data_IF_723103670314
#
_entry.id   IF_723103670314
#
_cell.length_a   1.000
_cell.length_b   1.000
_cell.length_c   1.000
_cell.angle_alpha   90.00
_cell.angle_beta   90.00
_cell.angle_gamma   90.00
#
_symmetry.space_group_name_H-M   'P 1'
#
loop_
_entity.id
_entity.type
_entity.pdbx_description
1 polymer ?
#
# COMPACT_ATOMS: atom_id res chain seq x y z
N UNK A 1 -50.86 -40.60 31.68
CA UNK A 1 -51.01 -39.03 31.65
C UNK A 1 -49.87 -38.35 31.47
N UNK A 2 -49.37 -38.67 30.35
CA UNK A 2 -47.54 -38.16 30.38
C UNK A 2 -47.06 -36.82 31.24
N UNK A 3 -46.12 -36.62 31.34
CA UNK A 3 -45.76 -35.29 31.86
C UNK A 3 -44.53 -35.34 30.92
N UNK A 4 -44.28 -34.09 29.82
CA UNK A 4 -43.39 -34.16 29.24
C UNK A 4 -42.27 -33.11 29.57
N UNK A 5 -41.06 -33.56 30.10
CA UNK A 5 -39.84 -32.82 30.86
C UNK A 5 -39.18 -32.00 29.43
N UNK A 6 -39.65 -30.81 29.33
CA UNK A 6 -39.03 -29.56 28.61
C UNK A 6 -37.26 -29.77 28.95
N UNK A 7 -36.28 -30.12 28.30
CA UNK A 7 -35.04 -29.65 28.19
C UNK A 7 -35.05 -28.20 27.07
N UNK A 8 -34.76 -27.45 27.97
CA UNK A 8 -34.11 -26.24 27.28
C UNK A 8 -32.99 -26.38 27.02
N UNK A 9 -32.55 -26.21 26.04
CA UNK A 9 -31.04 -26.81 24.97
C UNK A 9 -30.39 -25.09 25.17
N UNK A 10 -29.50 -24.74 25.92
CA UNK A 10 -29.31 -23.19 26.23
C UNK A 10 -28.07 -23.92 24.99
N UNK A 11 -28.48 -23.53 23.65
CA UNK A 11 -27.20 -23.47 22.77
C UNK A 11 -26.43 -21.91 23.04
N UNK A 12 -25.17 -21.78 23.77
CA UNK A 12 -23.86 -20.71 23.47
C UNK A 12 -23.72 -20.98 22.12
N UNK A 13 -24.18 -19.83 21.46
CA UNK A 13 -23.64 -20.24 20.46
C UNK A 13 -21.92 -19.03 20.64
N UNK A 14 -21.22 -19.84 20.59
CA UNK A 14 -20.03 -19.02 20.79
C UNK A 14 -19.63 -17.89 19.64
N UNK A 15 -20.24 -16.77 19.39
CA UNK A 15 -19.66 -15.89 18.07
C UNK A 15 -18.05 -15.51 18.48
N UNK A 16 -17.52 -16.30 17.40
CA UNK A 16 -16.12 -16.49 17.16
C UNK A 16 -15.94 -14.79 16.95
N UNK A 17 -15.87 -13.73 17.40
CA UNK A 17 -15.27 -12.92 16.19
C UNK A 17 -13.90 -12.89 15.65
N UNK A 18 -13.66 -12.80 14.34
CA UNK A 18 -12.81 -13.31 13.58
C UNK A 18 -11.25 -12.33 13.77
N UNK A 19 -10.41 -13.10 14.40
CA UNK A 19 -9.57 -11.99 14.82
C UNK A 19 -8.23 -12.31 13.54
N UNK A 20 -7.83 -10.58 13.89
CA UNK A 20 -6.69 -9.90 13.15
C UNK A 20 -5.47 -11.55 13.15
N UNK A 21 -5.35 -12.49 12.12
CA UNK A 21 -4.12 -12.80 12.15
C UNK A 21 -2.61 -12.41 12.44
N UNK A 22 -1.91 -12.07 13.70
CA UNK A 22 -0.41 -11.79 13.21
C UNK A 22 0.22 -12.85 12.83
N UNK A 23 1.03 -12.87 11.23
CA UNK A 23 1.18 -13.63 10.60
C UNK A 23 3.13 -13.24 11.12
N UNK A 24 3.57 -12.68 10.75
CA UNK A 24 4.73 -11.94 11.16
C UNK A 24 5.12 -10.70 11.63
N UNK A 25 6.15 -10.79 12.47
CA UNK A 25 6.14 -9.66 13.19
C UNK A 25 8.27 -9.45 13.58
N UNK A 26 8.74 -8.44 13.64
CA UNK A 26 9.93 -7.88 13.81
C UNK A 26 10.01 -7.04 15.00
N UNK A 27 11.09 -6.90 15.57
CA UNK A 27 11.69 -5.97 16.12
C UNK A 27 12.49 -4.76 15.37
N UNK A 28 13.47 -5.43 14.62
CA UNK A 28 14.29 -5.11 13.36
C UNK A 28 14.17 -5.89 12.19
N UNK A 29 14.03 -5.27 11.34
CA UNK A 29 13.94 -6.31 10.12
C UNK A 29 15.29 -6.93 9.39
N UNK A 30 15.65 -8.12 8.88
CA UNK A 30 16.75 -8.46 8.74
C UNK A 30 16.71 -8.99 7.12
N UNK A 31 17.94 -9.34 6.72
CA UNK A 31 17.69 -9.35 5.20
C UNK A 31 18.61 -11.13 4.99
N UNK A 32 17.95 -11.56 4.00
CA UNK A 32 18.69 -13.15 3.29
C UNK A 32 20.20 -12.89 2.82
N UNK A 33 21.48 -12.89 3.57
CA UNK A 33 22.54 -12.32 2.97
C UNK A 33 23.28 -14.20 2.30
N UNK A 34 24.18 -13.63 1.18
CA UNK A 34 24.08 -14.69 0.62
C UNK A 34 25.63 -15.62 1.64
N UNK A 35 26.30 -15.03 2.04
CA UNK A 35 27.33 -15.15 3.30
C UNK A 35 27.20 -14.22 4.84
N UNK A 36 28.08 -14.76 5.83
CA UNK A 36 27.73 -13.62 6.51
C UNK A 36 29.05 -13.17 7.12
N UNK A 37 30.42 -13.23 6.16
CA UNK A 37 31.01 -12.45 5.60
C UNK A 37 30.56 -11.25 4.62
N UNK A 38 30.14 -11.29 3.87
CA UNK A 38 29.13 -10.18 3.00
C UNK A 38 28.15 -9.15 4.01
N UNK A 39 27.42 -10.01 5.05
CA UNK A 39 26.46 -9.25 6.01
C UNK A 39 27.43 -8.36 6.43
N UNK A 40 28.81 -9.06 6.93
CA UNK A 40 29.95 -8.64 8.14
C UNK A 40 30.51 -7.47 7.58
N UNK A 41 30.77 -7.55 6.18
CA UNK A 41 31.09 -6.32 5.34
C UNK A 41 30.02 -5.05 5.07
N UNK A 42 29.18 -5.21 4.58
CA UNK A 42 28.06 -4.36 4.58
C UNK A 42 27.61 -3.43 6.04
N UNK A 43 27.57 -4.71 7.13
CA UNK A 43 27.74 -3.51 8.71
C UNK A 43 28.75 -2.76 8.82
N UNK A 44 30.23 -3.32 8.27
CA UNK A 44 31.37 -2.42 8.40
C UNK A 44 30.94 -1.20 7.50
N UNK A 45 30.95 -1.63 6.61
CA UNK A 45 30.95 0.09 5.57
C UNK A 45 29.41 0.56 5.66
N UNK A 46 28.12 0.47 6.55
CA UNK A 46 27.39 1.00 7.18
C UNK A 46 26.25 1.12 5.52
N UNK A 47 26.47 -0.01 4.76
CA UNK A 47 25.42 -0.37 3.66
C UNK A 47 24.08 -0.93 4.11
N UNK A 48 24.80 -1.75 5.44
CA UNK A 48 23.53 -2.15 6.39
C UNK A 48 23.64 -1.43 7.67
N UNK A 49 22.62 -1.04 8.38
CA UNK A 49 22.28 -0.18 9.83
C UNK A 49 20.51 -1.29 10.03
N UNK A 50 21.11 -1.86 10.87
CA UNK A 50 19.70 -3.08 11.28
C UNK A 50 18.71 -1.77 11.47
N UNK A 51 18.76 -0.47 12.40
CA UNK A 51 17.87 0.39 13.00
C UNK A 51 16.88 1.07 12.08
N UNK A 52 17.46 1.53 10.33
CA UNK A 52 17.02 2.03 9.74
C UNK A 52 16.33 1.39 8.58
N UNK A 53 15.72 0.23 8.71
CA UNK A 53 14.93 -0.27 8.13
C UNK A 53 13.52 -0.81 8.51
N UNK A 54 12.66 0.35 7.72
CA UNK A 54 11.29 0.61 8.26
C UNK A 54 10.48 -0.30 6.59
N UNK A 55 10.02 -1.52 7.07
CA UNK A 55 8.99 -2.79 5.95
C UNK A 55 7.59 -1.64 5.96
N UNK A 56 7.45 -1.12 4.77
CA UNK A 56 5.76 0.31 4.21
C UNK A 56 5.28 -0.77 3.62
N UNK A 57 5.08 -1.40 2.31
CA UNK A 57 4.52 -1.73 1.50
C UNK A 57 4.28 -3.14 1.27
N UNK A 58 3.22 -4.15 0.77
CA UNK A 58 3.00 -5.40 0.45
C UNK A 58 2.61 -5.77 -0.01
N UNK A 59 2.42 -6.96 -0.91
CA UNK A 59 1.58 -7.29 -2.13
C UNK A 59 1.88 -8.95 -1.89
N UNK A 60 0.78 -10.24 -2.25
CA UNK A 60 0.69 -11.17 -1.93
C UNK A 60 1.06 -11.58 -3.75
N UNK A 61 1.76 -12.42 -3.79
CA UNK A 61 1.79 -13.45 -5.10
C UNK A 61 2.00 -14.99 -5.16
N UNK A 62 1.12 -15.65 -5.06
CA UNK A 62 1.02 -17.30 -4.66
C UNK A 62 1.86 -17.24 -3.28
N UNK A 63 2.56 -18.13 -3.05
CA UNK A 63 3.88 -17.89 -2.01
C UNK A 63 4.51 -17.15 -1.11
N UNK A 64 4.75 -15.93 -2.12
CA UNK A 64 5.74 -15.10 -2.09
C UNK A 64 4.69 -13.68 -1.25
N UNK A 65 5.02 -13.34 -0.36
CA UNK A 65 4.38 -11.94 -0.12
C UNK A 65 5.57 -10.94 0.03
N UNK A 66 5.29 -10.36 -0.71
CA UNK A 66 6.59 -9.16 -1.51
C UNK A 66 6.18 -8.08 0.35
N UNK A 67 7.54 -7.23 0.22
CA UNK A 67 7.37 -6.79 1.77
C UNK A 67 8.37 -5.34 0.71
N UNK A 68 7.96 -4.25 0.88
CA UNK A 68 9.31 -3.23 0.42
C UNK A 68 9.71 -2.17 1.93
N UNK A 69 11.34 -2.07 1.58
CA UNK A 69 11.74 -1.29 2.65
C UNK A 69 12.24 -0.35 1.86
N UNK A 70 12.00 1.03 2.29
CA UNK A 70 12.15 2.20 1.54
C UNK A 70 13.34 2.61 2.02
N UNK A 71 14.12 3.61 1.31
CA UNK A 71 15.29 4.39 1.78
C UNK A 71 14.72 5.49 2.41
N UNK A 72 14.14 5.72 3.39
CA UNK A 72 13.75 6.71 4.48
C UNK A 72 15.79 7.28 5.32
N UNK A 73 16.14 6.17 5.15
CA UNK A 73 18.04 6.72 6.54
C UNK A 73 18.74 5.63 5.28
N UNK A 74 19.92 6.07 5.55
CA UNK A 74 21.15 4.91 4.77
C UNK A 74 21.20 3.58 5.51
N UNK A 75 21.85 2.76 4.79
CA UNK A 75 21.84 1.51 5.38
C UNK A 75 20.98 0.56 5.60
N UNK A 76 19.76 0.72 4.59
CA UNK A 76 19.30 -0.31 3.65
C UNK A 76 19.58 -1.10 2.77
N UNK A 77 19.86 -2.57 3.32
CA UNK A 77 20.38 -3.35 2.36
C UNK A 77 19.54 -3.78 1.11
N UNK A 78 18.00 -4.02 0.89
CA UNK A 78 17.49 -4.39 0.04
C UNK A 78 16.12 -3.73 -0.02
N UNK A 79 15.96 -2.71 -1.08
CA UNK A 79 14.43 -2.06 -1.11
C UNK A 79 13.36 -2.83 -1.16
N UNK A 80 13.34 -3.69 -2.73
CA UNK A 80 12.48 -4.83 -3.03
C UNK A 80 12.77 -6.33 -2.38
N UNK A 81 11.60 -6.83 -1.86
CA UNK A 81 12.08 -8.19 -0.95
C UNK A 81 10.63 -8.95 -1.29
N UNK A 82 10.75 -10.08 -0.37
CA UNK A 82 9.70 -11.12 -0.19
C UNK A 82 9.73 -12.30 0.66
N UNK A 83 9.24 -12.60 1.07
CA UNK A 83 9.19 -13.75 2.74
C UNK A 83 8.06 -15.12 1.77
N UNK A 84 8.49 -16.07 2.04
CA UNK A 84 7.94 -17.36 1.58
C UNK A 84 7.08 -17.91 2.24
N UNK A 85 5.47 -17.79 2.29
CA UNK A 85 4.41 -18.07 3.13
C UNK A 85 4.41 -19.62 3.74
N UNK A 86 5.36 -20.70 3.59
CA UNK A 86 5.45 -21.63 3.68
C UNK A 86 6.49 -21.84 5.06
N UNK A 87 6.88 -20.82 5.35
CA UNK A 87 8.13 -20.62 6.68
C UNK A 87 7.26 -20.60 7.84
N UNK A 88 8.07 -21.24 9.09
CA UNK A 88 7.00 -21.10 9.97
C UNK A 88 8.29 -20.04 11.52
N UNK A 89 8.88 -19.98 10.79
CA UNK A 89 9.70 -18.45 11.95
C UNK A 89 8.30 -17.10 11.36
N UNK A 90 8.44 -16.81 12.99
CA UNK A 90 7.51 -15.70 12.63
C UNK A 90 8.27 -14.34 12.37
N UNK A 91 9.10 -14.00 12.12
CA UNK A 91 10.55 -13.26 12.14
C UNK A 91 11.05 -13.60 11.14
N UNK A 92 11.12 -13.83 10.04
CA UNK A 92 12.07 -14.30 8.72
C UNK A 92 12.62 -13.29 8.40
N UNK A 93 13.62 -13.70 7.36
CA UNK A 93 14.78 -12.58 7.03
C UNK A 93 13.99 -12.54 5.74
N UNK A 94 14.12 -11.08 5.53
CA UNK A 94 13.76 -10.40 3.93
C UNK A 94 14.91 -10.98 2.80
N UNK A 95 13.96 -11.96 1.84
CA UNK A 95 14.63 -11.98 0.55
C UNK A 95 15.03 -10.78 -0.39
N UNK A 96 15.97 -10.52 -1.22
CA UNK A 96 15.93 -9.14 -2.06
C UNK A 96 15.53 -10.02 -3.13
N UNK A 97 14.56 -9.21 -3.76
CA UNK A 97 14.08 -9.40 -4.94
C UNK A 97 14.56 -8.17 -6.26
N UNK A 98 14.70 -8.77 -7.08
CA UNK A 98 15.04 -10.75 -8.10
C UNK A 98 16.21 -10.70 -7.29
N UNK A 99 17.35 -9.75 -6.77
CA UNK A 99 18.28 -10.08 -6.20
C UNK A 99 18.92 -9.04 -5.27
N UNK A 100 19.59 -9.33 -3.89
CA UNK A 100 20.50 -8.39 -3.62
C UNK A 100 21.95 -7.36 -4.74
N UNK A 101 22.26 -7.65 -5.72
CA UNK A 101 22.84 -7.07 -6.40
C UNK A 101 21.86 -6.01 -7.01
N UNK A 102 20.69 -6.14 -7.15
CA UNK A 102 19.43 -5.27 -7.91
C UNK A 102 19.11 -4.32 -6.85
N UNK A 103 19.15 -4.54 -6.01
CA UNK A 103 18.61 -3.72 -5.03
C UNK A 103 19.75 -3.01 -4.28
N UNK A 104 21.23 -2.54 -4.38
CA UNK A 104 22.56 -2.49 -4.34
C UNK A 104 22.30 -1.15 -4.39
N UNK A 105 22.79 0.09 -3.77
CA UNK A 105 22.75 1.21 -4.71
C UNK A 105 24.50 1.19 -5.40
N UNK A 106 24.17 2.26 -6.18
CA UNK A 106 25.90 2.07 -7.43
C UNK A 106 26.52 2.93 -6.36
N UNK A 107 27.56 1.91 -6.91
CA UNK A 107 28.97 2.66 -6.08
C UNK A 107 29.98 3.57 -7.47
N UNK A 108 30.91 4.39 -6.91
CA UNK A 108 31.81 4.61 -7.54
C UNK A 108 31.64 5.06 -9.25
N UNK A 109 30.42 5.82 -9.65
CA UNK A 109 30.10 6.57 -10.53
C UNK A 109 29.52 4.87 -11.48
N UNK A 110 29.70 3.74 -10.86
CA UNK A 110 28.65 2.69 -11.96
C UNK A 110 27.78 2.99 -12.41
N UNK A 111 27.36 2.58 -14.01
CA UNK A 111 25.91 2.55 -14.66
C UNK A 111 24.27 1.90 -14.09
N UNK A 112 23.99 2.28 -13.91
CA UNK A 112 22.38 1.83 -13.43
C UNK A 112 21.99 1.33 -14.60
N UNK A 113 21.79 -0.22 -13.91
CA UNK A 113 21.15 -1.14 -14.98
C UNK A 113 19.99 -0.87 -14.85
N UNK A 114 18.81 -1.08 -15.89
CA UNK A 114 17.04 -1.05 -15.69
C UNK A 114 16.50 -1.90 -14.88
N UNK A 115 17.20 -3.12 -14.42
CA UNK A 115 16.57 -3.74 -13.25
C UNK A 115 17.13 -3.45 -11.89
N UNK A 116 17.44 -2.30 -11.68
CA UNK A 116 18.24 -1.42 -10.41
C UNK A 116 16.75 -0.78 -9.92
N UNK A 117 16.66 -1.13 -8.53
CA UNK A 117 15.89 -1.04 -7.62
C UNK A 117 16.49 0.03 -6.79
N UNK A 118 16.14 1.24 -6.63
CA UNK A 118 16.65 2.20 -5.40
C UNK A 118 15.73 2.21 -4.17
N UNK A 119 14.48 2.85 -4.07
CA UNK A 119 13.66 2.70 -3.07
C UNK A 119 12.22 2.92 -3.51
N UNK A 120 11.87 1.86 -3.54
CA UNK A 120 10.29 1.07 -3.33
C UNK A 120 9.63 1.46 -2.50
N UNK A 121 8.63 2.20 -2.31
CA UNK A 121 7.62 2.90 -1.43
C UNK A 121 6.78 1.50 -1.86
N UNK A 122 5.41 1.43 -3.06
CA UNK A 122 4.33 0.24 -3.39
C UNK A 122 4.31 -0.14 -4.19
N UNK A 123 3.97 -1.41 -4.00
CA UNK A 123 4.30 -2.75 -5.18
C UNK A 123 2.26 -2.71 -5.40
N UNK A 124 2.39 -3.23 -6.36
CA UNK A 124 1.11 -4.40 -7.16
C UNK A 124 1.57 -5.27 -7.64
N UNK A 125 0.44 -6.49 -7.23
CA UNK A 125 0.90 -7.35 -8.12
C UNK A 125 -1.01 -7.31 -8.99
N UNK A 126 -0.49 -7.56 -10.35
CA UNK A 126 -1.45 -7.39 -11.22
C UNK A 126 -2.43 -8.62 -11.33
N UNK A 127 -3.65 -8.74 -12.42
CA UNK A 127 -3.92 -10.23 -12.68
C UNK A 127 -3.36 -10.84 -13.68
N UNK A 128 -2.45 -10.37 -14.30
CA UNK A 128 -1.57 -10.85 -14.91
C UNK A 128 -0.18 -11.70 -14.67
N UNK A 129 -0.11 -11.73 -13.30
CA UNK A 129 1.04 -12.62 -12.58
C UNK A 129 2.61 -11.05 -12.79
N UNK A 130 1.84 -10.09 -13.16
CA UNK A 130 3.12 -8.50 -12.97
C UNK A 130 3.42 -8.15 -11.74
N UNK A 131 4.56 -8.02 -11.47
CA UNK A 131 4.41 -6.76 -10.00
C UNK A 131 5.15 -5.58 -10.57
N UNK A 132 4.19 -5.00 -10.51
CA UNK A 132 4.67 -3.73 -10.50
C UNK A 132 5.17 -2.32 -9.24
N UNK A 133 6.20 -1.72 -9.52
CA UNK A 133 6.85 -1.49 -8.82
C UNK A 133 7.37 -0.06 -8.74
N UNK A 134 6.76 0.95 -7.53
CA UNK A 134 6.95 2.15 -7.52
C UNK A 134 8.03 2.25 -7.08
N UNK A 135 9.25 2.93 -8.38
CA UNK A 135 10.93 3.14 -7.17
C UNK A 135 11.10 4.38 -7.63
N UNK A 136 11.21 5.53 -6.06
CA UNK A 136 11.41 6.60 -6.34
C UNK A 136 12.77 7.62 -6.72
N UNK A 137 13.76 6.27 -7.03
CA UNK A 137 15.16 6.75 -7.56
C UNK A 137 15.78 7.27 -6.74
N UNK A 138 14.97 7.52 -5.13
CA UNK A 138 15.61 8.23 -3.90
C UNK A 138 15.90 7.55 -2.94
N UNK A 139 17.40 7.88 -2.49
CA UNK A 139 17.48 7.03 -0.97
C UNK A 139 18.57 8.31 0.01
N UNK A 140 18.01 7.78 1.10
CA UNK A 140 18.54 8.62 2.21
C UNK A 140 18.21 9.56 2.59
N UNK A 141 16.48 9.52 2.47
CA UNK A 141 15.19 10.61 2.31
C UNK A 141 15.48 11.74 3.55
N UNK A 142 15.38 11.55 4.67
CA UNK A 142 15.69 11.86 6.01
C UNK A 142 16.91 12.70 6.18
N UNK A 143 17.90 12.01 5.82
CA UNK A 143 19.59 12.63 5.94
C UNK A 143 20.01 12.82 4.47
N UNK A 144 20.93 12.58 4.47
CA UNK A 144 21.61 13.01 3.05
C UNK A 144 20.78 12.62 1.41
N UNK A 145 19.87 13.24 1.55
CA UNK A 145 18.98 12.48 0.45
C UNK A 145 19.36 12.53 -1.38
N UNK A 146 19.78 11.35 -1.94
CA UNK A 146 20.42 11.74 -2.90
C UNK A 146 19.40 11.22 -3.85
N UNK A 147 19.59 11.58 -5.25
CA UNK A 147 18.40 10.86 -6.80
C UNK A 147 19.78 10.09 -7.26
N UNK A 148 19.37 9.13 -7.54
CA UNK A 148 20.30 7.96 -7.77
C UNK A 148 19.87 8.02 -9.03
N UNK A 149 18.44 7.97 -9.78
CA UNK A 149 17.67 7.46 -10.80
C UNK A 149 16.53 8.47 -11.33
N UNK A 150 15.45 8.42 -11.85
CA UNK A 150 14.35 9.08 -12.24
C UNK A 150 13.54 8.04 -11.68
N UNK A 151 12.34 8.96 -10.90
CA UNK A 151 11.22 8.14 -10.34
C UNK A 151 10.50 6.95 -11.58
N UNK A 152 10.66 5.56 -11.46
CA UNK A 152 9.86 4.79 -12.50
C UNK A 152 9.38 3.93 -12.08
N UNK A 153 8.26 3.57 -12.87
CA UNK A 153 7.89 1.94 -12.65
C UNK A 153 8.36 0.65 -12.88
N UNK A 154 8.47 -0.12 -12.38
CA UNK A 154 9.84 -1.06 -12.57
C UNK A 154 8.51 -2.52 -12.86
N UNK A 155 8.60 -2.84 -13.62
CA UNK A 155 7.69 -4.03 -14.34
C UNK A 155 8.28 -5.25 -14.57
N UNK A 156 7.97 -6.47 -13.29
CA UNK A 156 8.69 -7.89 -13.32
C UNK A 156 7.50 -9.09 -13.70
N UNK A 157 7.80 -9.76 -14.63
CA UNK A 157 6.89 -10.88 -14.84
C UNK A 157 7.02 -11.95 -13.35
N UNK A 158 6.36 -12.37 -12.96
CA UNK A 158 6.57 -12.94 -11.20
C UNK A 158 6.59 -14.55 -11.94
N UNK A 159 6.44 -15.28 -12.63
CA UNK A 159 6.44 -16.54 -13.07
C UNK A 159 7.86 -16.78 -13.37
N UNK A 160 8.59 -15.41 -14.27
CA UNK A 160 10.43 -15.81 -14.61
C UNK A 160 11.26 -15.04 -14.00
N UNK A 161 11.01 -14.13 -12.41
CA UNK A 161 11.31 -13.14 -11.93
C UNK A 161 12.44 -12.23 -13.22
N UNK A 162 12.04 -12.03 -14.35
CA UNK A 162 12.48 -10.99 -15.47
C UNK A 162 11.91 -9.77 -15.15
N UNK A 163 12.82 -9.01 -15.46
CA UNK A 163 12.02 -7.90 -15.96
C UNK A 163 11.39 -7.51 -17.33
N UNK A 164 10.32 -7.01 -17.19
CA UNK A 164 9.67 -6.54 -18.47
C UNK A 164 10.16 -5.65 -18.74
N UNK A 165 9.90 -4.48 -18.02
CA UNK A 165 9.97 -2.90 -18.59
C UNK A 165 10.36 -2.32 -17.22
N UNK A 166 11.07 -1.43 -17.57
CA UNK A 166 11.14 0.28 -16.73
C UNK A 166 11.10 1.67 -17.60
N UNK A 167 10.47 1.85 -16.96
CA UNK A 167 9.66 3.57 -17.37
C UNK A 167 9.66 4.62 -16.70
N UNK A 168 10.83 5.14 -16.94
CA UNK A 168 10.99 6.69 -16.53
C UNK A 168 10.06 8.12 -16.47
N UNK A 169 9.70 8.52 -15.59
CA UNK A 169 8.16 9.39 -15.82
C UNK A 169 9.15 10.71 -16.11
N UNK A 170 8.60 10.99 -17.14
CA UNK A 170 9.25 12.67 -18.46
C UNK A 170 8.99 13.48 -17.06
N UNK A 171 9.27 14.51 -17.59
CA UNK A 171 9.42 16.14 -17.05
C UNK A 171 8.14 16.84 -16.66
N UNK A 172 7.01 16.03 -17.77
CA UNK A 172 5.55 16.85 -17.68
C UNK A 172 4.73 16.29 -16.87
N UNK A 173 5.16 14.69 -16.36
CA UNK A 173 4.48 13.91 -15.00
C UNK A 173 4.68 14.22 -13.73
N UNK A 174 5.82 15.13 -13.42
CA UNK A 174 6.41 15.34 -12.33
C UNK A 174 6.42 16.88 -12.20
N UNK A 175 6.42 17.71 -11.10
CA UNK A 175 6.61 18.87 -10.15
C UNK A 175 7.51 18.71 -9.41
N UNK A 176 7.99 19.73 -9.08
CA UNK A 176 9.25 20.26 -7.89
C UNK A 176 9.05 19.02 -6.68
N UNK A 177 7.65 19.40 -6.17
CA UNK A 177 7.03 18.77 -4.94
C UNK A 177 6.46 17.48 -5.02
N UNK A 178 6.97 16.95 -6.22
CA UNK A 178 6.15 15.58 -6.75
C UNK A 178 7.11 14.55 -5.98
N UNK A 179 6.40 13.38 -5.45
CA UNK A 179 6.46 12.30 -4.57
C UNK A 179 5.79 11.10 -4.94
N UNK A 180 5.94 10.85 -5.72
CA UNK A 180 5.20 9.38 -6.39
C UNK A 180 5.82 8.03 -5.44
N UNK A 181 4.69 7.77 -4.90
CA UNK A 181 5.16 6.56 -4.26
C UNK A 181 4.18 5.36 -4.07
N UNK A 182 3.28 5.22 -4.69
CA UNK A 182 2.31 4.64 -4.86
C UNK A 182 1.55 4.09 -6.25
N UNK A 183 1.00 2.59 -6.69
CA UNK A 183 0.57 2.68 -7.79
C UNK A 183 -0.29 1.65 -7.54
N UNK A 184 -1.78 1.47 -8.81
CA UNK A 184 -2.57 0.80 -8.94
C UNK A 184 -3.25 0.46 -9.92
N UNK A 185 -2.98 -0.90 -10.75
CA UNK A 185 -2.90 -1.42 -11.48
C UNK A 185 -4.95 -1.68 -12.73
N UNK A 186 -4.95 -1.27 -13.37
CA UNK A 186 -6.07 -1.55 -13.95
C UNK A 186 -6.11 -2.16 -15.38
N UNK A 187 -6.55 -4.11 -15.07
CA UNK A 187 -5.93 -4.70 -15.96
C UNK A 187 -7.02 -5.60 -15.99
N UNK A 188 -7.23 -6.98 -16.99
CA UNK A 188 -8.07 -7.82 -16.59
C UNK A 188 -7.04 -8.46 -17.38
N UNK A 189 -7.65 -9.96 -16.41
CA UNK A 189 -6.53 -11.42 -17.12
C UNK A 189 -6.35 -11.89 -18.46
N UNK A 190 -7.91 -11.61 -18.94
CA UNK A 190 -7.51 -11.96 -21.16
C UNK A 190 -6.70 -10.35 -21.83
N UNK A 191 -6.90 -9.70 -20.96
CA UNK A 191 -5.74 -8.14 -21.46
C UNK A 191 -5.08 -7.55 -21.27
N UNK A 192 -4.02 -8.58 -21.01
CA UNK A 192 -2.67 -7.79 -19.96
C UNK A 192 -1.85 -6.83 -20.86
N UNK A 193 -2.05 -6.49 -22.17
CA UNK A 193 -1.47 -5.58 -22.92
C UNK A 193 -2.18 -4.42 -22.77
N UNK A 194 -3.41 -4.39 -22.50
CA UNK A 194 -4.54 -2.78 -22.28
C UNK A 194 -4.15 -2.57 -20.74
N UNK A 195 -3.63 -3.12 -20.32
CA UNK A 195 -3.43 -2.17 -18.64
C UNK A 195 -2.99 -1.20 -18.76
N UNK A 196 -3.82 -0.04 -17.86
CA UNK A 196 -3.05 1.27 -17.21
C UNK A 196 -2.71 0.93 -15.38
N UNK A 197 -1.74 1.95 -15.27
CA UNK A 197 -1.41 1.72 -14.04
C UNK A 197 -1.70 3.43 -13.54
N UNK A 198 -2.02 3.88 -12.24
CA UNK A 198 -2.42 4.86 -11.60
C UNK A 198 -1.97 4.93 -10.59
N UNK A 199 -0.58 5.99 -10.65
CA UNK A 199 0.00 6.78 -9.78
C UNK A 199 -0.10 7.72 -8.90
N UNK A 200 -0.60 7.67 -7.94
CA UNK A 200 -0.77 9.18 -6.91
C UNK A 200 0.24 9.68 -6.46
N UNK A 201 0.88 10.74 -7.10
CA UNK A 201 1.77 12.13 -6.52
C UNK A 201 1.06 12.90 -5.37
N UNK A 202 1.63 12.69 -4.26
CA UNK A 202 1.08 13.25 -2.99
C UNK A 202 1.28 14.35 -2.51
N UNK A 203 2.67 14.83 -3.02
CA UNK A 203 3.37 15.94 -2.98
C UNK A 203 3.26 17.04 -4.39
N UNK A 204 2.30 16.24 -5.22
CA UNK A 204 2.08 17.44 -6.64
C UNK A 204 0.95 17.61 -6.59
N UNK A 205 -0.28 16.37 -5.76
CA UNK A 205 -1.36 16.86 -5.97
C UNK A 205 -2.14 15.89 -6.90
N UNK A 206 -1.49 14.93 -7.78
CA UNK A 206 -2.14 14.50 -9.13
C UNK A 206 -2.27 13.23 -8.87
N UNK A 207 -2.61 13.05 -10.16
CA UNK A 207 -2.81 10.94 -10.62
C UNK A 207 -1.86 11.15 -11.69
N UNK A 208 -0.73 10.83 -12.14
CA UNK A 208 0.09 10.14 -13.23
C UNK A 208 -0.50 8.53 -13.60
N UNK A 209 -1.18 9.15 -14.93
CA UNK A 209 -1.60 7.81 -15.87
C UNK A 209 -0.67 7.10 -16.68
N UNK A 210 -0.55 6.06 -16.40
CA UNK A 210 0.50 4.98 -17.17
C UNK A 210 -0.18 4.38 -18.35
N UNK A 211 -0.18 4.29 -19.55
CA UNK A 211 -0.87 3.24 -20.42
C UNK A 211 0.63 1.96 -20.56
N UNK A 212 0.22 0.87 -21.07
CA UNK A 212 1.01 -0.28 -20.94
C UNK A 212 1.01 -0.29 -22.56
N UNK A 213 -0.07 -0.29 -23.43
CA UNK A 213 0.13 -0.11 -24.44
C UNK A 213 0.73 0.76 -25.26
N UNK A 214 0.19 1.86 -24.92
CA UNK A 214 1.17 3.32 -25.60
C UNK A 214 2.34 3.54 -24.93
N UNK A 215 2.94 2.70 -23.98
CA UNK A 215 3.83 3.08 -23.16
C UNK A 215 4.44 4.68 -23.30
N UNK A 216 3.26 5.35 -22.88
CA UNK A 216 2.81 6.64 -22.61
C UNK A 216 2.30 7.15 -21.37
N UNK A 217 2.42 8.29 -20.92
CA UNK A 217 1.97 8.73 -19.53
C UNK A 217 1.30 10.05 -19.60
N UNK A 218 0.11 10.32 -18.68
CA UNK A 218 0.35 11.57 -18.51
C UNK A 218 -0.62 12.49 -17.10
N UNK A 219 -0.31 13.71 -16.55
CA UNK A 219 -0.63 14.25 -15.51
C UNK A 219 -1.98 14.67 -15.53
N UNK A 220 -2.89 14.07 -14.66
CA UNK A 220 -4.42 14.50 -14.12
C UNK A 220 -4.07 15.50 -13.17
N UNK A 221 -4.97 16.29 -12.98
CA UNK A 221 -5.28 17.11 -11.80
C UNK A 221 -7.01 17.38 -11.58
N UNK A 222 -6.90 17.67 -10.15
CA UNK A 222 -8.39 17.76 -9.55
C UNK A 222 -8.02 18.19 -7.97
N UNK A 223 -9.50 19.13 -7.92
CA UNK A 223 -9.35 19.69 -6.64
C UNK A 223 -9.08 18.46 -5.77
N UNK A 224 -9.85 17.38 -6.13
CA UNK A 224 -10.23 16.48 -4.62
C UNK A 224 -9.33 15.73 -4.24
N UNK A 225 -7.58 15.82 -5.36
CA UNK A 225 -6.35 15.16 -5.06
C UNK A 225 -5.69 16.45 -4.25
N UNK A 226 -6.12 17.05 -3.79
CA UNK A 226 -5.60 18.15 -2.23
C UNK A 226 -6.14 17.87 -1.11
N UNK A 227 -4.80 17.95 -0.37
CA UNK A 227 -5.15 17.54 1.33
C UNK A 227 -6.23 18.67 1.76
N UNK A 228 -6.67 17.90 2.85
CA UNK A 228 -7.87 19.01 3.92
C UNK A 228 -7.15 19.78 4.40
N UNK A 229 -6.49 20.88 4.83
CA UNK A 229 -6.16 21.83 5.69
C UNK A 229 -6.42 21.84 7.09
N UNK A 230 -8.12 21.64 6.99
CA UNK A 230 -8.75 21.05 8.32
C UNK A 230 -8.71 20.12 8.87
N UNK A 231 -7.11 19.01 8.37
CA UNK A 231 -7.25 17.50 9.19
C UNK A 231 -5.82 16.96 8.59
N UNK A 232 -5.10 18.50 8.84
CA UNK A 232 -3.57 18.02 8.61
C UNK A 232 -2.87 17.92 9.88
N UNK A 233 -3.29 18.28 11.16
CA UNK A 233 -2.50 17.68 12.56
C UNK A 233 -3.32 16.41 13.19
N UNK A 234 -2.04 15.69 12.77
CA UNK A 234 -2.55 14.07 13.10
C UNK A 234 -1.63 13.16 14.59
N UNK A 235 -2.06 12.74 14.90
CA UNK A 235 -1.37 12.15 16.48
C UNK A 235 -1.30 10.79 16.40
N UNK A 236 -0.64 10.00 16.36
CA UNK A 236 -0.10 8.85 16.08
C UNK A 236 0.79 7.99 16.76
N UNK A 237 0.34 7.02 17.56
CA UNK A 237 1.42 6.65 18.27
C UNK A 237 2.14 7.60 19.29
N UNK A 238 1.42 8.52 20.00
CA UNK A 238 1.67 9.49 21.04
C UNK A 238 2.92 9.98 20.19
N UNK A 239 2.97 10.37 19.26
CA UNK A 239 3.79 11.54 18.17
C UNK A 239 3.17 12.07 17.64
N UNK A 240 3.00 13.89 17.87
CA UNK A 240 2.17 14.63 17.16
C UNK A 240 2.98 15.15 16.24
N UNK A 241 2.60 15.17 14.74
CA UNK A 241 2.89 16.07 13.41
C UNK A 241 2.34 16.71 12.78
N UNK A 242 3.09 17.42 11.74
CA UNK A 242 1.61 17.90 10.59
C UNK A 242 2.13 17.28 9.34
N UNK A 243 1.59 17.00 8.40
CA UNK A 243 1.42 16.60 7.12
C UNK A 243 0.60 17.27 6.03
N UNK A 244 1.05 17.58 4.88
CA UNK A 244 -0.39 17.99 3.68
C UNK A 244 0.29 16.87 2.87
N UNK A 245 -0.25 16.01 2.98
CA UNK A 245 0.23 14.56 1.72
C UNK A 245 -1.46 14.41 1.58
N UNK A 246 -1.20 14.72 -0.21
CA UNK A 246 -2.72 14.82 -0.98
C UNK A 246 -2.52 13.22 -1.23
N UNK A 247 -3.40 12.96 -2.90
CA UNK A 247 -3.95 11.77 -2.96
C UNK A 247 -2.97 10.80 -2.65
N UNK A 248 -3.38 9.46 -1.98
CA UNK A 248 -2.48 8.35 -1.92
C UNK A 248 -3.54 7.12 -1.98
N UNK A 249 -4.14 6.76 -0.87
CA UNK A 249 -4.94 5.53 -1.17
C UNK A 249 -5.78 5.65 -2.41
N UNK A 250 -5.76 4.33 -3.20
CA UNK A 250 -6.25 3.92 -4.35
C UNK A 250 -7.02 3.04 -4.26
N UNK A 251 -8.55 2.67 -4.81
CA UNK A 251 -9.66 1.07 -5.17
C UNK A 251 -9.60 0.91 -6.08
N UNK A 252 -9.59 0.08 -6.70
CA UNK A 252 -10.57 -0.26 -8.48
C UNK A 252 -11.85 -1.20 -7.71
N UNK A 253 -13.33 -0.70 -8.64
CA UNK A 253 -14.04 -1.82 -8.92
C UNK A 253 -14.10 -2.68 -9.43
N UNK A 254 -15.18 -3.62 -9.45
CA UNK A 254 -15.40 -4.44 -10.29
C UNK A 254 -15.62 -3.83 -11.62
N UNK A 255 -15.04 -4.38 -12.99
CA UNK A 255 -15.83 -4.07 -14.44
C UNK A 255 -17.04 -3.42 -14.52
N UNK A 256 -16.76 -2.03 -14.33
CA UNK A 256 -18.97 -1.98 -14.74
C UNK A 256 -18.78 -2.08 -16.58
N UNK A 257 -20.02 -1.79 -16.90
CA UNK A 257 -20.61 -1.81 -18.34
C UNK A 257 -19.69 -0.77 -18.99
N UNK A 258 -19.45 -1.64 -20.41
CA UNK A 258 -18.26 -0.77 -21.69
C UNK A 258 -17.04 -0.72 -21.14
N UNK A 259 -16.80 -1.43 -20.01
CA UNK A 259 -15.04 -1.78 -19.60
C UNK A 259 -14.48 -0.89 -19.37
N UNK A 260 -14.58 0.46 -18.17
CA UNK A 260 -14.06 0.93 -17.09
C UNK A 260 -14.65 0.37 -15.78
N UNK A 261 -13.69 0.92 -14.86
CA UNK A 261 -14.14 1.05 -13.29
C UNK A 261 -14.21 2.44 -12.70
N UNK A 262 -14.72 2.45 -11.19
CA UNK A 262 -15.05 3.27 -10.73
C UNK A 262 -13.22 2.97 -10.27
N UNK A 263 -12.40 4.07 -10.01
CA UNK A 263 -11.76 4.27 -8.90
C UNK A 263 -12.27 5.27 -7.95
N UNK A 264 -12.12 4.73 -6.38
CA UNK A 264 -12.10 5.26 -5.41
C UNK A 264 -10.95 6.04 -5.15
N UNK A 265 -11.03 7.07 -4.44
CA UNK A 265 -9.67 7.98 -3.73
C UNK A 265 -9.62 8.83 -2.71
N UNK A 266 -8.86 8.67 -1.99
CA UNK A 266 -8.14 9.72 -0.82
C UNK A 266 -7.24 10.30 -1.25
N UNK A 267 -6.95 11.55 -0.43
CA UNK A 267 -6.06 12.45 0.00
C UNK A 267 -5.34 11.57 1.13
N UNK A 268 -4.70 11.30 1.57
CA UNK A 268 -3.93 10.69 3.17
C UNK A 268 -4.27 11.44 4.55
N UNK A 269 -3.85 13.17 3.92
CA UNK A 269 -4.76 14.00 4.62
C UNK A 269 -6.02 14.38 4.42
N UNK A 270 -7.15 13.47 4.89
CA UNK A 270 -8.19 13.66 4.19
C UNK A 270 -9.19 13.00 4.96
N UNK A 271 -10.39 13.13 5.34
CA UNK A 271 -11.54 12.17 6.09
C UNK A 271 -12.44 12.16 4.77
N UNK A 272 -12.68 12.34 3.83
CA UNK A 272 -13.16 12.29 2.70
C UNK A 272 -12.68 11.21 1.83
N UNK A 273 -14.01 10.52 1.08
CA UNK A 273 -13.66 9.61 -0.21
C UNK A 273 -14.09 10.52 -1.17
N UNK A 274 -13.56 10.04 -2.42
CA UNK A 274 -13.40 9.94 -3.51
C UNK A 274 -13.86 9.25 -4.57
N UNK A 275 -14.65 9.60 -5.73
CA UNK A 275 -14.86 8.47 -6.62
C UNK A 275 -14.55 9.06 -8.44
N UNK A 276 -13.93 8.61 -9.71
CA UNK A 276 -13.95 8.66 -11.08
C UNK A 276 -14.11 7.61 -11.72
N UNK A 277 -14.66 7.68 -12.62
CA UNK A 277 -14.75 6.82 -13.83
C UNK A 277 -13.28 6.30 -14.52
N UNK A 278 -12.30 5.59 -14.15
CA UNK A 278 -11.76 4.74 -15.53
C UNK A 278 -11.39 5.52 -17.30
N UNK A 279 -12.80 5.77 -17.68
CA UNK A 279 -13.17 6.60 -18.70
C UNK A 279 -12.78 7.63 -18.64
N UNK A 280 -12.75 8.59 -18.09
CA UNK A 280 -12.33 9.88 -17.97
C UNK A 280 -10.62 9.91 -17.89
N UNK A 281 -10.06 8.95 -16.71
CA UNK A 281 -8.70 9.10 -16.42
C UNK A 281 -8.15 8.49 -17.69
N UNK A 282 -8.32 7.04 -18.27
CA UNK A 282 -7.86 7.18 -19.34
C UNK A 282 -7.97 7.20 -20.85
N UNK A 283 -8.68 8.55 -20.57
CA UNK A 283 -8.56 9.61 -22.03
C UNK A 283 -7.84 11.23 -21.99
N UNK A 284 -6.88 11.37 -21.88
CA UNK A 284 -5.89 11.95 -21.93
C UNK A 284 -6.71 13.21 -22.04
N UNK A 285 -7.64 13.89 -23.27
CA UNK A 285 -8.18 14.95 -23.66
C UNK A 285 -9.30 15.31 -22.69
N UNK A 286 -10.07 14.09 -22.57
CA UNK A 286 -11.10 14.51 -21.51
C UNK A 286 -10.71 14.76 -19.66
N UNK A 287 -9.49 13.72 -19.58
CA UNK A 287 -8.95 13.91 -18.21
C UNK A 287 -8.49 15.90 -17.75
N UNK A 288 -7.92 16.16 -19.04
CA UNK A 288 -7.13 17.50 -19.20
C UNK A 288 -8.51 18.70 -19.35
N UNK A 289 -10.03 18.12 -19.86
CA UNK A 289 -11.16 19.39 -20.24
C UNK A 289 -11.39 20.12 -18.79
N UNK A 290 -11.19 21.30 -18.40
CA UNK A 290 -11.74 21.95 -17.67
C UNK A 290 -13.77 21.57 -17.22
N UNK A 291 -14.28 21.13 -17.81
CA UNK A 291 -15.36 20.47 -18.02
C UNK A 291 -15.87 19.28 -17.71
N UNK A 292 -14.65 18.57 -17.55
CA UNK A 292 -14.33 17.02 -16.76
C UNK A 292 -14.32 17.30 -15.06
N UNK A 293 -14.55 18.30 -14.78
CA UNK A 293 -14.91 18.71 -13.04
C UNK A 293 -15.82 17.96 -12.69
N UNK A 294 -17.16 18.25 -12.90
CA UNK A 294 -18.40 17.39 -12.47
C UNK A 294 -18.60 15.69 -13.05
N UNK A 295 -17.46 14.91 -13.38
CA UNK A 295 -17.54 13.63 -13.51
C UNK A 295 -16.72 13.15 -11.93
N UNK A 296 -16.08 13.99 -11.25
CA UNK A 296 -15.31 13.28 -9.99
C UNK A 296 -16.78 13.55 -9.25
N UNK A 297 -16.49 12.73 -8.12
CA UNK A 297 -17.87 12.14 -7.08
C UNK A 297 -17.17 12.39 -5.95
N UNK A 298 -17.61 12.92 -4.71
CA UNK A 298 -18.05 13.11 -3.62
C UNK A 298 -18.46 11.77 -2.99
N UNK A 299 -17.89 10.54 -2.30
CA UNK A 299 -18.93 9.30 -2.39
C UNK A 299 -19.50 9.97 -0.63
N UNK A 300 -18.22 10.31 0.10
CA UNK A 300 -18.97 11.16 1.50
C UNK A 300 -17.65 11.32 2.65
N UNK A 301 -17.98 11.35 4.04
CA UNK A 301 -17.12 11.43 4.39
C UNK A 301 -16.79 10.16 5.75
N UNK A 302 -15.69 9.66 6.27
CA UNK A 302 -15.81 8.38 7.12
C UNK A 302 -16.10 8.91 8.56
N UNK A 303 -15.80 10.03 9.19
CA UNK A 303 -15.81 10.69 10.30
C UNK A 303 -14.81 11.47 10.91
N UNK A 304 -14.22 11.69 11.89
CA UNK A 304 -13.54 12.32 12.78
C UNK A 304 -12.25 11.46 12.88
N UNK A 305 -10.69 11.93 12.20
CA UNK A 305 -9.83 11.16 12.45
C UNK A 305 -9.94 10.00 11.91
N UNK A 306 -10.19 10.09 10.59
CA UNK A 306 -10.35 8.91 9.62
C UNK A 306 -9.28 9.28 8.22
N UNK A 307 -8.16 9.71 8.34
CA UNK A 307 -6.74 9.64 7.36
C UNK A 307 -6.49 8.50 7.24
N UNK A 308 -6.13 7.89 6.26
CA UNK A 308 -6.09 6.24 6.02
C UNK A 308 -4.62 6.91 4.71
N UNK A 309 -3.69 6.02 4.42
CA UNK A 309 -2.27 5.67 4.24
C UNK A 309 -2.55 5.01 2.71
N UNK A 310 -3.68 3.54 3.13
CA UNK A 310 -3.93 3.17 2.14
C UNK A 310 -5.97 2.42 2.13
N UNK A 311 -5.86 1.90 0.80
CA UNK A 311 -7.28 0.88 0.52
C UNK A 311 -7.27 -0.09 -0.21
N UNK A 312 -7.99 -0.70 -0.40
CA UNK A 312 -8.84 -2.04 -1.47
C UNK A 312 -10.16 -1.97 -1.08
N UNK A 313 -10.26 -2.40 -2.17
CA UNK A 313 -11.94 -3.08 -2.52
C UNK A 313 -11.79 -4.69 -2.88
N UNK A 314 -12.76 -5.48 -1.89
CA UNK A 314 -12.97 -6.83 -2.67
C UNK A 314 -14.32 -6.77 -3.32
N UNK A 315 -13.55 -7.01 -4.56
CA UNK A 315 -14.43 -7.12 -5.86
C UNK A 315 -15.58 -8.15 -5.69
N UNK A 316 -15.53 -8.59 -4.64
CA UNK A 316 -17.05 -9.75 -4.85
C UNK A 316 -18.58 -8.84 -4.12
N UNK A 317 -17.57 -8.67 -3.06
CA UNK A 317 -18.91 -7.92 -1.73
C UNK A 317 -18.68 -6.54 -1.74
N UNK A 318 -18.18 -6.33 -2.78
CA UNK A 318 -17.72 -4.43 -2.93
C UNK A 318 -17.56 -3.37 -1.57
N UNK A 319 -17.21 -4.93 -0.75
CA UNK A 319 -16.15 -3.30 0.68
C UNK A 319 -15.01 -2.92 0.25
N UNK A 320 -14.99 -1.82 0.72
CA UNK A 320 -13.73 -0.86 0.64
C UNK A 320 -12.73 -1.10 2.05
N UNK A 321 -11.69 -1.38 2.08
CA UNK A 321 -11.59 -1.38 3.79
C UNK A 321 -10.13 -0.28 3.34
N UNK A 322 -9.86 0.34 4.44
CA UNK A 322 -9.11 1.60 4.31
C UNK A 322 -8.64 1.41 6.08
N UNK A 323 -7.17 1.91 5.68
CA UNK A 323 -6.71 2.12 7.32
C UNK A 323 -7.09 3.07 8.40
N UNK A 324 -6.57 3.15 9.23
CA UNK A 324 -7.34 4.29 10.25
C UNK A 324 -6.26 4.77 11.12
N UNK A 325 -4.78 5.92 10.15
CA UNK A 325 -3.96 6.57 11.16
C UNK A 325 -4.18 6.47 12.41
N UNK A 326 -5.08 7.11 12.46
CA UNK A 326 -5.07 8.10 14.36
C UNK A 326 -6.39 7.32 14.59
N UNK A 327 -6.65 6.43 14.76
CA UNK A 327 -7.54 5.22 15.31
C UNK A 327 -6.51 4.30 15.54
N UNK A 328 -5.62 3.49 15.26
CA UNK A 328 -4.88 2.37 15.14
C UNK A 328 -5.52 1.33 15.09
N UNK A 329 -5.91 1.57 13.31
CA UNK A 329 -7.32 0.78 13.41
C UNK A 329 -7.72 0.04 11.20
N UNK A 330 -7.99 -0.47 11.14
CA UNK A 330 -8.92 -1.04 9.98
C UNK A 330 -10.15 -0.70 10.23
N UNK A 331 -10.36 0.03 8.94
CA UNK A 331 -12.29 0.17 8.63
C UNK A 331 -12.64 -0.88 7.16
N UNK A 332 -13.96 -0.94 7.73
CA UNK A 332 -14.46 -1.14 5.99
C UNK A 332 -15.79 -0.16 5.64
N UNK A 333 -16.12 0.02 4.46
CA UNK A 333 -17.17 0.56 4.00
C UNK A 333 -18.14 -0.30 2.78
N UNK A 334 -19.37 -0.74 2.48
CA UNK A 334 -19.89 -1.08 2.00
C UNK A 334 -20.13 0.07 0.65
N UNK A 335 -19.98 -0.23 -0.42
CA UNK A 335 -19.75 1.03 -1.75
C UNK A 335 -21.05 0.86 -1.88
N UNK A 336 -22.03 0.10 -1.81
CA UNK A 336 -23.40 0.09 -2.23
C UNK A 336 -24.26 0.92 -1.37
N UNK A 337 -23.94 1.62 -0.13
CA UNK A 337 -24.14 2.05 0.91
C UNK A 337 -23.53 3.99 0.76
N UNK A 338 -24.52 4.63 1.21
CA UNK A 338 -23.94 5.88 1.19
C UNK A 338 -22.88 6.36 1.86
N UNK A 339 -21.67 6.97 1.83
CA UNK A 339 -20.76 7.10 2.85
C UNK A 339 -20.92 7.80 3.92
N UNK A 340 -20.71 7.72 5.05
CA UNK A 340 -21.08 8.18 6.42
C UNK A 340 -20.86 7.47 7.33
N UNK A 341 -20.68 8.11 8.60
CA UNK A 341 -19.79 7.35 9.96
C UNK A 341 -20.87 6.12 10.21
N UNK A 342 -22.62 6.49 10.35
CA UNK A 342 -23.24 5.43 10.65
C UNK A 342 -22.36 3.68 9.55
N UNK A 343 -22.61 4.42 8.39
CA UNK A 343 -21.99 3.26 7.13
C UNK A 343 -20.54 2.52 7.43
N UNK A 344 -19.63 2.98 8.18
CA UNK A 344 -18.03 2.48 8.50
C UNK A 344 -17.78 1.87 9.49
N UNK A 345 -17.47 0.41 9.33
CA UNK A 345 -17.35 -0.91 10.59
C UNK A 345 -15.84 -0.36 10.49
N UNK A 346 -15.70 -0.81 11.75
CA UNK A 346 -14.40 -0.82 12.36
C UNK A 346 -13.89 -2.52 11.91
N UNK A 347 -13.21 -2.77 11.34
CA UNK A 347 -12.61 -4.43 10.90
C UNK A 347 -11.54 -4.79 11.88
N UNK A 348 -10.68 -3.91 12.49
CA UNK A 348 -9.66 -4.23 13.93
C UNK A 348 -9.55 -2.70 14.46
N UNK A 349 -9.13 -2.96 15.72
CA UNK A 349 -8.09 -1.67 16.34
C UNK A 349 -7.56 -2.40 17.58
N UNK A 350 -6.05 -1.70 17.41
CA UNK A 350 -5.13 -2.04 18.34
C UNK A 350 -4.21 -0.91 18.69
N UNK A 351 -3.80 -0.51 19.97
CA UNK A 351 -3.19 0.18 19.87
C UNK A 351 -1.58 0.65 20.30
N UNK A 352 -1.48 -0.77 20.35
CA UNK A 352 -0.14 -1.47 20.31
C UNK A 352 0.31 -2.12 18.88
N UNK A 353 -0.37 -2.62 17.92
CA UNK A 353 -0.32 -3.82 16.93
C UNK A 353 -0.13 -2.72 15.31
N UNK A 354 -1.72 -2.20 15.94
CA UNK A 354 -1.79 -1.27 14.99
C UNK A 354 -1.20 0.03 14.79
N UNK A 355 -0.23 0.73 15.38
CA UNK A 355 0.05 1.98 15.83
C UNK A 355 0.13 2.55 14.38
N UNK A 356 0.21 2.69 13.25
CA UNK A 356 0.45 3.06 11.71
C UNK A 356 0.21 1.90 11.23
N UNK A 357 -0.75 1.78 10.98
CA UNK A 357 -1.29 0.45 9.54
C UNK A 357 -1.22 1.30 8.29
N UNK A 358 -0.11 0.97 7.77
CA UNK A 358 0.67 1.30 6.59
C UNK A 358 0.36 1.15 5.05
N UNK A 359 0.11 -0.12 5.10
CA UNK A 359 -0.32 -0.13 3.63
C UNK A 359 -1.21 -2.01 3.99
N UNK A 360 -2.47 -2.00 3.19
CA UNK A 360 -2.94 -2.70 3.17
C UNK A 360 -3.65 -3.15 1.53
N UNK A 361 -3.71 -5.08 1.53
CA UNK A 361 -4.25 -5.48 0.06
C UNK A 361 -4.70 -6.39 0.00
N UNK A 362 -5.67 -6.89 -0.74
CA UNK A 362 -6.46 -7.71 -0.60
C UNK A 362 -6.04 -9.01 -1.83
N UNK A 363 -5.50 -10.28 -0.96
CA UNK A 363 -5.17 -10.97 -2.02
C UNK A 363 -6.28 -12.01 -3.45
N UNK A 364 -6.00 -12.83 -3.81
CA UNK A 364 -6.98 -13.59 -5.08
C UNK A 364 -7.59 -14.82 -4.14
N UNK A 365 -7.10 -15.03 -3.00
CA UNK A 365 -7.76 -15.90 -2.35
C UNK A 365 -8.67 -15.49 -1.12
N UNK A 366 -8.96 -14.23 -1.38
CA UNK A 366 -10.20 -13.00 -0.36
C UNK A 366 -9.45 -12.55 0.83
N UNK A 367 -8.16 -12.60 1.10
CA UNK A 367 -7.65 -12.61 2.36
C UNK A 367 -7.21 -11.03 2.70
N UNK A 368 -7.54 -10.58 3.41
CA UNK A 368 -7.16 -8.75 3.93
C UNK A 368 -5.63 -9.02 3.91
N UNK A 369 -4.42 -8.69 3.74
CA UNK A 369 -3.69 -8.64 4.31
C UNK A 369 -3.27 -6.98 4.83
N UNK A 370 -2.61 -6.68 6.30
CA UNK A 370 -2.37 -5.56 6.58
C UNK A 370 -1.06 -5.63 7.14
N UNK A 371 -0.12 -4.72 6.69
CA UNK A 371 1.16 -4.15 6.94
C UNK A 371 1.54 -3.04 8.36
N UNK A 372 1.48 -3.61 9.71
CA UNK A 372 1.36 -1.99 10.24
C UNK A 372 2.79 -2.09 11.02
N UNK A 373 3.31 -0.39 10.98
CA UNK A 373 4.93 -0.42 11.57
C UNK A 373 4.53 0.78 12.42
N UNK A 374 5.89 1.81 13.32
CA UNK A 374 5.82 2.54 13.70
C UNK A 374 6.38 3.99 13.31
N UNK A 375 5.67 3.99 12.00
CA UNK A 375 6.71 5.05 11.37
C UNK A 375 6.49 6.17 11.67
N UNK A 376 5.43 7.26 12.41
CA UNK A 376 5.79 8.21 13.17
C UNK A 376 6.99 8.41 14.44
N UNK A 377 7.09 7.13 14.92
CA UNK A 377 8.38 6.87 16.04
C UNK A 377 9.36 6.83 15.16
N UNK A 378 9.67 5.88 14.08
CA UNK A 378 11.01 6.04 13.27
C UNK A 378 11.05 7.25 12.72
N UNK A 379 10.48 7.91 12.11
CA UNK A 379 10.61 9.08 11.31
C UNK A 379 11.32 10.29 12.61
N UNK A 380 10.23 10.15 13.59
CA UNK A 380 10.75 11.97 14.26
C UNK A 380 11.86 11.29 15.68
N UNK A 381 11.30 10.25 16.08
CA UNK A 381 12.02 9.88 17.24
C UNK A 381 12.90 8.44 17.23
N UNK A 382 13.32 7.58 18.17
CA UNK A 382 13.52 6.57 18.42
C UNK A 382 13.04 5.27 18.45
N UNK A 383 12.97 4.34 17.81
CA UNK A 383 12.48 2.68 17.99
C UNK A 383 12.15 1.89 19.20
N UNK A 384 12.10 1.23 19.75
CA UNK A 384 12.38 0.76 21.09
C UNK A 384 12.70 -0.70 20.71
N UNK A 385 14.50 -1.20 20.28
CA UNK A 385 14.81 -2.22 20.24
C UNK A 385 14.08 -3.93 20.40
N UNK A 386 13.55 -3.57 22.19
CA UNK A 386 13.03 -4.37 22.99
C UNK A 386 11.65 -4.81 22.22
N UNK A 387 10.84 -3.68 21.94
CA UNK A 387 9.47 -4.41 21.18
C UNK A 387 9.62 -4.31 19.67
N UNK A 388 8.41 -5.43 19.07
CA UNK A 388 7.83 -5.44 18.19
C UNK A 388 7.70 -4.23 17.50
N UNK A 389 8.28 -3.50 16.17
CA UNK A 389 7.75 -2.18 15.94
C UNK A 389 7.04 -2.48 14.58
N UNK A 390 7.40 -4.01 14.51
CA UNK A 390 6.89 -3.57 12.57
C UNK A 390 6.13 -5.23 12.52
N UNK A 391 4.58 -5.23 12.13
CA UNK A 391 3.55 -6.55 12.22
C UNK A 391 2.90 -6.49 10.84
N UNK A 392 3.15 -7.86 10.34
CA UNK A 392 2.00 -8.42 9.25
C UNK A 392 0.83 -9.41 9.52
N UNK A 393 -0.08 -8.75 9.20
CA UNK A 393 -1.46 -9.28 9.83
C UNK A 393 -2.32 -10.11 8.75
N UNK A 394 -3.33 -11.22 8.81
CA UNK A 394 -4.14 -11.77 7.56
C UNK A 394 -5.29 -11.96 8.30
N UNK A 395 -6.37 -11.40 7.49
CA UNK A 395 -7.97 -11.78 8.13
C UNK A 395 -8.58 -12.54 6.37
N UNK A 396 -9.53 -13.22 6.69
CA UNK A 396 -10.62 -13.34 5.45
C UNK A 396 -11.51 -12.72 5.26
N UNK A 397 -11.51 -11.80 4.12
CA UNK A 397 -12.51 -10.73 3.96
C UNK A 397 -14.00 -11.23 4.38
N UNK A 398 -14.19 -12.12 4.72
CA UNK A 398 -15.91 -12.38 5.08
C UNK A 398 -16.10 -12.63 6.31
N UNK A 399 -14.93 -12.69 7.34
CA UNK A 399 -14.78 -12.86 8.07
C UNK A 399 -14.59 -11.61 9.09
N UNK A 400 -13.58 -10.73 8.38
CA UNK A 400 -13.76 -9.16 8.52
C UNK A 400 -14.43 -8.34 8.33
N UNK A 401 -15.95 -8.71 7.95
CA UNK A 401 -17.04 -7.93 7.86
C UNK A 401 -18.31 -8.48 8.74
N UNK A 402 -18.23 -9.84 8.78
CA UNK A 402 -19.37 -10.52 9.40
C UNK A 402 -20.40 -9.71 11.23
N UNK A 403 -19.57 -8.70 11.53
CA UNK A 403 -20.25 -8.18 12.45
C UNK A 403 -20.25 -6.62 12.38
N UNK A 404 -20.45 -5.85 11.33
CA UNK A 404 -20.22 -4.72 10.80
C UNK A 404 -21.32 -4.05 10.26
N UNK A 405 -21.00 -3.57 10.26
CA UNK A 405 -22.19 -2.49 8.76
C UNK A 405 -22.28 -2.75 7.22
N UNK A 406 -20.94 -3.13 7.02
CA UNK A 406 -20.25 -3.45 5.75
C UNK A 406 -20.84 -4.53 4.93
N UNK A 407 -21.54 -5.59 6.07
CA UNK A 407 -22.62 -6.68 5.39
C UNK A 407 -23.42 -5.96 4.27
N UNK A 408 -23.81 -6.45 3.39
CA UNK A 408 -25.01 -6.25 2.57
C UNK A 408 -26.63 -6.49 3.19
#
# INVERSE_FOLDING_TARGET
MLWKLLIAINIFATVYAAVLQEVFKWRDVGFAWPSEEIKREALQNQDYIPANNLPLGLARWRNRLFVTVPRWKAGVASSLNYIPLNTSDSSPALIPYPSLKANSLPKNGETLEDNHIISTFRIEVDACDRLWVMDTGLADILGSAEQYSKPALVVFDLNTDRLLRRYEFKPSDLKESSFLANVVVDVQHDRCDEAFAYIPDLGGYAIVVYSWKNNESWRVNHNYFHFDPLNGDLTVGGINFQWKDGIFGLALSRVMRKGYRTLYFHPLVSTHEFSVSTEVLRNQTLASDPNSYNLYKIEGNRGVATQASSSNLDLQTEVLFLTQLQKDGIACWNTNKPLNPDNVGIVAQDREALVFPNDLKIDAERNLWVLSDRMPVFLFHTLNKNEYNYRIFRIKVDDAIANTPCVL
#
